data_IF_577702785936
#
_entry.id   IF_577702785936
#
_cell.length_a   1.000
_cell.length_b   1.000
_cell.length_c   1.000
_cell.angle_alpha   90.00
_cell.angle_beta   90.00
_cell.angle_gamma   90.00
#
_symmetry.space_group_name_H-M   'P 1'
#
loop_
_entity.id
_entity.type
_entity.pdbx_description
1 polymer ?
#
# COMPACT_ATOMS: atom_id res chain seq x y z
N UNK A 1 6.86 -17.72 -6.87
CA UNK A 1 7.63 -16.88 -5.04
C UNK A 1 6.55 -17.48 -4.28
N UNK A 2 7.60 -17.49 -3.24
CA UNK A 2 7.72 -18.35 -2.00
C UNK A 2 7.17 -17.25 -0.94
N UNK A 3 6.43 -17.15 -0.23
CA UNK A 3 5.71 -16.64 1.00
C UNK A 3 6.91 -15.79 1.96
N UNK A 4 7.79 -16.07 1.96
CA UNK A 4 8.76 -15.65 2.63
C UNK A 4 9.26 -14.59 2.06
N UNK A 5 9.50 -14.34 0.45
CA UNK A 5 10.65 -13.77 -0.27
C UNK A 5 9.50 -12.46 -0.31
N UNK A 6 7.99 -12.01 0.10
CA UNK A 6 7.66 -11.18 0.02
C UNK A 6 7.48 -10.23 1.19
N UNK A 7 7.21 -11.23 2.27
CA UNK A 7 7.65 -10.35 3.86
C UNK A 7 9.17 -10.51 4.28
N UNK A 8 9.93 -10.65 3.43
CA UNK A 8 11.27 -10.53 3.73
C UNK A 8 11.65 -8.85 3.21
N UNK A 9 10.98 -8.81 1.71
CA UNK A 9 11.12 -7.70 0.87
C UNK A 9 9.84 -6.73 1.70
N UNK A 10 9.16 -6.39 2.00
CA UNK A 10 8.25 -5.80 2.63
C UNK A 10 9.36 -4.79 3.56
N UNK A 11 9.56 -6.00 5.20
CA UNK A 11 10.34 -6.09 6.36
C UNK A 11 11.36 -4.97 6.12
N UNK A 12 12.41 -5.48 5.28
CA UNK A 12 13.58 -5.57 5.06
C UNK A 12 14.04 -3.92 4.17
N UNK A 13 13.63 -4.15 3.09
CA UNK A 13 13.36 -2.32 2.01
C UNK A 13 12.35 -1.44 2.87
N UNK A 14 11.71 -1.55 3.30
CA UNK A 14 10.33 -0.39 4.01
C UNK A 14 10.35 -0.35 5.49
N UNK A 15 10.54 -1.01 6.44
CA UNK A 15 10.73 -1.01 7.67
C UNK A 15 11.58 -1.15 8.29
N UNK A 16 12.58 -0.21 8.55
CA UNK A 16 13.21 -0.16 9.52
C UNK A 16 12.60 -0.74 10.85
N UNK A 17 13.63 -1.71 12.00
CA UNK A 17 12.99 -2.27 13.11
C UNK A 17 12.22 -0.71 13.91
N UNK A 18 12.89 0.65 13.73
CA UNK A 18 12.18 2.43 14.47
C UNK A 18 10.88 2.24 13.53
N UNK A 19 10.54 1.74 12.60
CA UNK A 19 9.10 1.73 11.70
C UNK A 19 8.28 0.94 12.61
N UNK A 20 8.43 -0.35 12.78
CA UNK A 20 7.49 -1.11 12.95
C UNK A 20 7.38 -1.04 14.73
N UNK A 21 8.56 -0.36 15.23
CA UNK A 21 8.13 0.36 16.91
C UNK A 21 7.52 1.51 17.27
N UNK A 22 7.40 2.48 16.12
CA UNK A 22 7.07 4.01 15.97
C UNK A 22 5.70 3.83 15.71
N UNK A 23 5.16 5.02 15.82
CA UNK A 23 3.52 5.00 16.49
C UNK A 23 2.48 4.35 14.95
N UNK A 24 3.26 4.22 13.33
CA UNK A 24 3.13 4.43 12.42
C UNK A 24 1.97 2.74 12.07
N UNK A 25 2.85 1.57 12.45
CA UNK A 25 2.12 0.30 12.46
C UNK A 25 1.48 -0.08 13.62
N UNK A 26 1.43 0.46 15.15
CA UNK A 26 0.23 0.21 16.01
C UNK A 26 -0.64 -0.78 15.61
N UNK A 27 -0.78 -1.78 16.42
CA UNK A 27 -2.44 -2.79 16.12
C UNK A 27 -3.27 -1.75 16.38
N UNK A 28 -3.48 -0.82 16.85
CA UNK A 28 -4.43 0.44 16.99
C UNK A 28 -4.63 1.52 15.61
N UNK A 29 -3.41 1.43 14.92
CA UNK A 29 -3.60 2.50 13.63
C UNK A 29 -4.24 1.38 12.84
N UNK A 30 -3.59 -0.21 13.05
CA UNK A 30 -4.37 -1.04 11.80
C UNK A 30 -5.72 -1.47 12.30
N UNK A 31 -6.47 -1.39 13.40
CA UNK A 31 -7.33 -1.35 13.65
C UNK A 31 -8.35 -0.30 13.34
N UNK A 32 -7.69 0.91 13.33
CA UNK A 32 -8.93 2.02 12.73
C UNK A 32 -8.32 1.57 11.36
N UNK A 33 -7.74 1.70 10.45
CA UNK A 33 -7.51 1.43 8.93
C UNK A 33 -8.54 0.13 8.80
N UNK A 34 -8.80 -0.93 9.34
CA UNK A 34 -9.58 -2.16 8.96
C UNK A 34 -11.27 -1.36 9.65
N UNK A 35 -11.85 -0.57 9.90
CA UNK A 35 -12.97 0.03 9.58
C UNK A 35 -13.04 1.31 9.36
N UNK A 36 -12.17 1.73 8.05
CA UNK A 36 -12.54 2.90 6.96
C UNK A 36 -12.30 2.57 5.98
N UNK A 37 -12.47 3.49 4.70
CA UNK A 37 -12.61 3.15 3.48
C UNK A 37 -11.69 3.10 2.80
N UNK A 38 -11.75 2.94 1.77
CA UNK A 38 -9.88 2.52 0.91
C UNK A 38 -9.16 3.72 0.39
N UNK A 39 -9.39 4.82 0.68
CA UNK A 39 -8.58 6.04 0.49
C UNK A 39 -7.76 6.23 1.83
N UNK A 40 -7.93 5.62 3.10
CA UNK A 40 -7.50 5.65 4.29
C UNK A 40 -5.85 4.47 3.99
N UNK A 41 -6.45 3.58 3.51
CA UNK A 41 -5.46 2.78 2.93
C UNK A 41 -4.58 3.19 1.94
N UNK A 42 -4.58 3.21 0.99
CA UNK A 42 -4.17 4.51 -0.01
C UNK A 42 -3.24 5.70 0.53
N UNK A 43 -3.63 6.51 1.07
CA UNK A 43 -2.68 7.16 1.90
C UNK A 43 -1.85 7.09 2.83
N UNK A 44 -1.94 6.08 3.32
CA UNK A 44 -0.84 5.36 4.38
C UNK A 44 -0.11 4.50 3.03
N UNK A 45 -0.32 4.09 2.18
CA UNK A 45 0.77 3.27 1.21
C UNK A 45 1.83 4.33 1.01
N UNK A 46 1.44 5.36 0.49
CA UNK A 46 1.54 6.61 -0.29
C UNK A 46 2.88 7.41 0.85
N UNK A 47 2.68 7.16 2.28
CA UNK A 47 3.40 7.99 3.48
C UNK A 47 4.26 7.10 3.22
N UNK A 48 4.52 5.63 3.27
CA UNK A 48 5.44 4.82 3.19
C UNK A 48 6.04 4.38 2.14
N UNK A 49 5.83 5.37 1.26
CA UNK A 49 6.95 5.22 -0.35
C UNK A 49 6.65 3.61 -1.02
N UNK A 50 5.09 3.08 -0.23
CA UNK A 50 4.97 1.70 -1.01
C UNK A 50 4.42 1.98 -2.69
N UNK A 51 3.85 3.27 -2.55
CA UNK A 51 3.56 3.44 -3.73
C UNK A 51 3.71 5.16 -4.02
N UNK A 52 3.75 5.52 -5.70
CA UNK A 52 4.26 6.75 -5.89
C UNK A 52 3.01 7.90 -5.23
N UNK A 53 3.89 9.24 -4.82
CA UNK A 53 2.67 10.13 -4.67
C UNK A 53 2.84 11.14 -5.48
N UNK A 54 3.13 11.04 -6.55
CA UNK A 54 3.07 11.99 -7.42
C UNK A 54 3.36 10.71 -8.68
N UNK A 55 2.70 11.24 -10.15
CA UNK A 55 3.29 10.41 -11.56
C UNK A 55 2.97 11.42 -12.71
N UNK A 56 3.90 11.10 -13.65
CA UNK A 56 3.60 12.08 -15.08
C UNK A 56 3.03 10.67 -15.77
N UNK A 57 2.19 10.98 -16.57
CA UNK A 57 1.42 10.55 -17.85
C UNK A 57 2.68 10.09 -18.26
N UNK A 58 2.45 8.96 -19.03
CA UNK A 58 3.93 8.56 -20.02
C UNK A 58 3.62 8.58 -21.70
N UNK A 59 1.90 9.23 -21.55
CA UNK A 59 1.75 9.41 -22.55
C UNK A 59 2.17 10.98 -23.38
N UNK A 60 1.86 12.19 -22.56
CA UNK A 60 1.97 13.32 -22.83
C UNK A 60 2.72 13.80 -21.83
N UNK A 61 3.40 13.49 -20.90
CA UNK A 61 4.28 13.54 -19.49
C UNK A 61 3.41 14.81 -18.45
N UNK A 62 2.17 15.08 -18.89
CA UNK A 62 1.56 15.97 -17.66
C UNK A 62 1.08 14.91 -16.29
N UNK A 63 1.41 16.07 -15.32
CA UNK A 63 1.23 15.34 -14.09
C UNK A 63 -0.21 15.18 -14.10
N UNK A 64 -0.96 13.74 -13.39
CA UNK A 64 -1.91 12.48 -13.29
C UNK A 64 -2.13 12.89 -11.64
N UNK A 65 -3.92 12.89 -12.00
CA UNK A 65 -4.25 12.54 -10.52
C UNK A 65 -4.66 11.62 -9.69
N UNK A 66 -4.85 11.18 -8.66
CA UNK A 66 -5.64 9.65 -8.17
C UNK A 66 -7.07 10.21 -8.50
N UNK A 67 -7.87 9.73 -8.90
CA UNK A 67 -9.82 9.67 -8.68
C UNK A 67 -10.21 8.28 -8.49
N UNK A 68 -11.34 8.21 -7.91
CA UNK A 68 -11.97 6.84 -7.56
C UNK A 68 -12.82 6.57 -8.83
N UNK A 69 -12.44 5.62 -8.76
CA UNK A 69 -12.79 4.06 -9.85
C UNK A 69 -13.01 2.98 -9.24
N UNK A 70 -14.14 3.10 -9.13
CA UNK A 70 -14.83 1.10 -8.26
C UNK A 70 -14.71 0.19 -8.93
N UNK A 71 -14.42 0.36 -10.31
CA UNK A 71 -13.98 -0.95 -11.22
C UNK A 71 -12.50 -1.82 -10.59
N UNK A 72 -11.84 -0.90 -10.44
CA UNK A 72 -10.61 -1.46 -9.80
C UNK A 72 -10.32 -2.08 -8.38
N UNK A 73 -9.75 -2.67 -7.96
CA UNK A 73 -9.68 -3.59 -6.78
C UNK A 73 -8.98 -2.41 -5.63
N UNK A 74 -8.55 -1.21 -5.98
CA UNK A 74 -8.46 -0.34 -4.38
C UNK A 74 -9.01 1.17 -4.71
N UNK A 75 -10.14 0.49 -5.52
CA UNK A 75 -11.58 1.98 -5.93
C UNK A 75 -10.64 3.12 -6.53
N UNK A 76 -9.37 2.79 -6.81
CA UNK A 76 -8.56 4.51 -7.14
C UNK A 76 -7.37 3.71 -8.42
N UNK A 77 -7.72 5.14 -9.60
CA UNK A 77 -6.40 4.90 -10.56
C UNK A 77 -5.83 6.10 -10.27
N UNK A 78 -5.00 6.14 -11.22
CA UNK A 78 -4.33 7.58 -12.06
C UNK A 78 -4.86 7.62 -12.98
N UNK A 79 -4.95 9.35 -13.31
CA UNK A 79 -5.59 9.73 -14.93
C UNK A 79 -5.24 11.16 -15.28
N UNK A 80 -5.01 11.47 -16.19
CA UNK A 80 -4.23 12.33 -17.17
C UNK A 80 -5.52 13.18 -17.61
N UNK A 81 -5.69 14.56 -17.37
CA UNK A 81 -6.51 15.61 -17.83
C UNK A 81 -7.03 14.82 -19.66
N UNK A 82 -8.23 15.80 -19.74
CA UNK A 82 -8.17 15.95 -21.34
C UNK A 82 -7.18 16.54 -21.62
N UNK A 83 -6.68 16.22 -23.26
CA UNK A 83 -7.37 15.47 -24.13
C UNK A 83 -6.61 13.77 -24.02
N UNK A 84 -6.03 13.62 -23.19
CA UNK A 84 -4.73 12.45 -22.84
C UNK A 84 -5.99 11.54 -22.43
N UNK A 85 -7.18 11.52 -21.28
CA UNK A 85 -7.68 10.70 -20.42
C UNK A 85 -6.92 9.41 -20.37
N UNK A 86 -5.61 9.09 -19.66
CA UNK A 86 -4.62 8.14 -19.92
C UNK A 86 -5.20 7.43 -18.77
N UNK A 87 -5.34 6.61 -18.17
CA UNK A 87 -5.33 6.06 -16.35
C UNK A 87 -4.46 4.57 -16.26
N UNK A 88 -4.17 4.54 -15.46
CA UNK A 88 -3.30 3.36 -14.81
C UNK A 88 -3.32 3.20 -13.50
N UNK A 89 -3.51 2.12 -13.06
CA UNK A 89 -3.56 1.59 -11.58
C UNK A 89 -2.49 2.38 -10.79
N UNK A 90 -3.34 2.43 -9.32
CA UNK A 90 -2.47 3.47 -8.72
C UNK A 90 -1.62 2.56 -8.28
N UNK A 91 -1.40 1.45 -8.21
CA UNK A 91 -0.09 0.57 -7.73
C UNK A 91 0.44 0.13 -9.09
N UNK A 92 0.61 0.73 -10.02
CA UNK A 92 1.65 0.99 -11.04
C UNK A 92 2.81 1.08 -10.89
N UNK A 93 3.89 0.12 -10.75
CA UNK A 93 5.49 0.15 -10.68
C UNK A 93 5.76 0.75 -9.43
N UNK A 94 4.75 -0.32 -8.26
CA UNK A 94 4.73 -0.27 -7.34
C UNK A 94 4.94 -2.16 -6.63
N UNK A 95 5.01 -2.73 -5.43
CA UNK A 95 5.72 -3.71 -4.90
C UNK A 95 4.47 -4.30 -4.97
N UNK A 96 3.17 -3.93 -5.32
CA UNK A 96 1.30 -4.11 -5.17
C UNK A 96 1.22 -4.34 -6.21
N UNK A 97 1.98 -4.09 -7.56
CA UNK A 97 1.59 -3.71 -8.87
C UNK A 97 0.66 -5.07 -9.47
N UNK A 98 1.35 -5.96 -9.15
CA UNK A 98 0.82 -8.01 -9.62
C UNK A 98 0.24 -8.17 -8.40
N UNK A 99 -0.01 -8.12 -7.19
CA UNK A 99 -0.86 -7.70 -6.43
C UNK A 99 -2.55 -8.22 -6.67
N UNK A 100 -3.24 -9.77 -7.09
CA UNK A 100 -4.54 -10.04 -7.08
C UNK A 100 -5.34 -9.19 -5.70
N UNK A 101 -4.77 -9.18 -4.53
CA UNK A 101 -5.56 -8.62 -3.18
C UNK A 101 -5.71 -7.21 -3.15
N UNK A 102 -6.71 -6.91 -2.62
CA UNK A 102 -6.86 -5.22 -2.38
C UNK A 102 -5.96 -5.05 -1.07
N UNK A 103 -5.48 -3.63 -1.01
CA UNK A 103 -5.00 -2.94 0.08
C UNK A 103 -5.59 -3.51 1.70
N UNK A 104 -6.78 -3.73 1.67
CA UNK A 104 -7.32 -3.79 2.88
C UNK A 104 -6.93 -4.97 3.14
N UNK A 105 -6.80 -6.27 2.49
CA UNK A 105 -6.19 -7.70 2.75
C UNK A 105 -4.73 -7.89 2.61
N UNK A 106 -3.91 -6.97 2.13
CA UNK A 106 -2.34 -6.68 2.38
C UNK A 106 -2.48 -6.33 3.48
N UNK A 107 -3.19 -5.30 4.33
CA UNK A 107 -2.96 -4.99 5.67
C UNK A 107 -3.28 -5.80 6.82
N UNK A 108 -4.42 -6.58 6.35
CA UNK A 108 -4.73 -7.79 7.47
C UNK A 108 -3.13 -8.66 7.86
N UNK A 109 -2.87 -8.95 6.16
CA UNK A 109 -1.26 -9.95 6.42
C UNK A 109 -0.84 -9.07 7.20
N UNK A 110 -0.22 -8.03 7.19
CA UNK A 110 0.51 -7.17 7.81
C UNK A 110 0.37 -6.88 9.31
N UNK A 111 -1.04 -7.19 10.07
CA UNK A 111 -1.39 -7.16 10.87
C UNK A 111 -1.00 -8.22 11.52
N UNK A 112 -1.69 -9.22 10.90
CA UNK A 112 -0.97 -10.70 11.28
C UNK A 112 0.28 -11.41 11.65
N UNK A 113 1.55 -10.88 11.03
CA UNK A 113 2.78 -10.68 10.56
C UNK A 113 3.13 -9.89 12.10
N UNK A 114 2.73 -8.67 12.18
CA UNK A 114 3.43 -8.19 13.36
C UNK A 114 3.14 -8.80 14.97
N UNK A 115 1.48 -9.20 14.43
CA UNK A 115 0.64 -9.64 15.97
C UNK A 115 2.06 -11.07 16.30
N UNK A 116 2.19 -12.11 15.34
CA UNK A 116 3.26 -13.25 15.34
C UNK A 116 4.24 -12.66 15.94
N UNK A 117 5.30 -11.59 15.23
CA UNK A 117 6.46 -11.69 15.28
C UNK A 117 6.61 -10.77 17.41
N UNK A 118 5.70 -10.25 17.66
CA UNK A 118 5.37 -9.75 19.15
C UNK A 118 5.28 -11.12 19.72
N UNK A 119 3.94 -12.05 19.50
CA UNK A 119 4.06 -13.19 19.86
C UNK A 119 5.11 -13.99 20.41
N UNK A 120 6.10 -14.26 18.97
CA UNK A 120 7.64 -14.76 19.31
C UNK A 120 8.20 -14.20 20.19
N UNK A 121 8.78 -12.76 20.14
CA UNK A 121 9.22 -12.11 20.81
C UNK A 121 9.31 -12.71 22.72
N UNK A 122 7.89 -12.78 23.15
CA UNK A 122 7.61 -13.31 24.34
C UNK A 122 8.09 -14.68 24.60
N UNK A 123 8.43 -15.66 23.96
CA UNK A 123 9.34 -16.91 24.16
C UNK A 123 10.38 -16.96 24.37
N UNK A 124 11.51 -16.02 24.58
CA UNK A 124 13.06 -16.72 25.20
C UNK A 124 13.28 -15.76 26.13
#
# INVERSE_FOLDING_TARGET
MSKKSLRKKIVENYMEDSAINSSLLTMSYLNYLSRHESIVYLEYVATLGLIKNERSCPACNNNMRIVLDTKRIDSYAWTCKIPCRKTLCVRKDSIFEHMRKGFHVIFLFLRMWIKDDLQGDIAL
#
